data_IF_924628483803
#
_entry.id   IF_924628483803
#
_cell.length_a   1.000
_cell.length_b   1.000
_cell.length_c   1.000
_cell.angle_alpha   90.00
_cell.angle_beta   90.00
_cell.angle_gamma   90.00
#
_symmetry.space_group_name_H-M   'P 1'
#
loop_
_entity.id
_entity.type
_entity.pdbx_description
1 polymer ?
#
# COMPACT_ATOMS: atom_id res chain seq x y z
N UNK A 1 27.61 17.79 -0.96
CA UNK A 1 29.74 18.23 -0.79
C UNK A 1 30.15 17.64 -1.66
N UNK A 2 30.93 18.77 -2.81
CA UNK A 2 31.89 18.41 -3.71
C UNK A 2 33.02 17.59 -2.77
N UNK A 3 33.60 16.51 -3.03
CA UNK A 3 34.80 15.83 -3.00
C UNK A 3 35.94 16.74 -3.63
N UNK A 4 36.83 17.15 -2.94
CA UNK A 4 37.84 18.00 -3.33
C UNK A 4 39.22 16.98 -3.64
N UNK A 5 38.92 16.00 -3.79
CA UNK A 5 40.15 15.03 -3.87
C UNK A 5 40.42 14.20 -5.62
N UNK A 6 39.45 14.59 -6.46
CA UNK A 6 40.26 14.31 -7.34
C UNK A 6 40.88 14.47 -8.18
N UNK A 7 42.07 14.55 -9.05
CA UNK A 7 43.00 15.13 -10.19
C UNK A 7 42.29 16.04 -10.95
N UNK A 8 42.84 17.07 -11.43
CA UNK A 8 42.79 18.51 -12.15
C UNK A 8 42.29 17.90 -13.48
N UNK A 9 42.38 16.69 -13.97
CA UNK A 9 41.42 16.97 -15.52
C UNK A 9 39.56 16.59 -15.49
N UNK A 10 39.41 16.96 -14.44
CA UNK A 10 37.85 16.51 -14.45
C UNK A 10 37.01 17.65 -14.15
N UNK A 11 37.68 19.05 -14.15
CA UNK A 11 37.26 19.93 -14.16
C UNK A 11 36.21 20.56 -15.43
N UNK A 12 36.42 19.77 -16.49
CA UNK A 12 35.73 19.70 -17.87
C UNK A 12 34.32 18.83 -17.96
N UNK A 13 34.08 18.06 -16.90
CA UNK A 13 33.48 16.93 -17.06
C UNK A 13 31.91 17.46 -16.42
N UNK A 14 31.17 17.07 -16.57
CA UNK A 14 29.46 17.57 -16.07
C UNK A 14 29.95 16.77 -14.66
N UNK A 15 28.83 17.62 -13.87
CA UNK A 15 28.73 17.34 -12.76
C UNK A 15 27.72 16.42 -12.08
N UNK A 16 27.45 15.41 -11.67
CA UNK A 16 26.69 13.96 -11.53
C UNK A 16 25.99 14.06 -10.26
N UNK A 17 24.85 14.36 -10.07
CA UNK A 17 23.88 14.36 -8.69
C UNK A 17 23.97 12.84 -8.68
N UNK A 18 24.25 12.00 -7.50
CA UNK A 18 23.93 10.81 -6.72
C UNK A 18 22.57 11.24 -5.77
N UNK A 19 21.79 10.72 -5.66
CA UNK A 19 20.24 10.92 -5.15
C UNK A 19 19.73 9.51 -4.40
N UNK A 20 19.38 9.63 -3.10
CA UNK A 20 18.83 8.64 -1.94
C UNK A 20 17.95 8.89 -1.18
N UNK A 21 17.30 8.70 -0.08
CA UNK A 21 16.64 8.56 0.30
C UNK A 21 17.06 7.98 1.98
N UNK A 22 16.81 9.05 3.11
CA UNK A 22 17.48 8.08 4.59
C UNK A 22 16.29 7.88 5.04
N UNK A 23 14.92 8.24 4.94
CA UNK A 23 14.15 7.47 5.34
C UNK A 23 13.68 5.98 5.46
N UNK A 24 12.46 4.87 5.60
CA UNK A 24 12.76 3.78 5.81
C UNK A 24 10.89 3.77 6.08
N UNK A 25 10.24 2.58 5.81
CA UNK A 25 9.29 2.03 5.83
C UNK A 25 9.26 1.67 7.46
N UNK A 26 8.64 2.29 8.82
CA UNK A 26 9.09 1.83 9.79
C UNK A 26 7.77 0.33 10.31
N UNK A 27 7.94 -0.50 9.94
CA UNK A 27 7.10 -2.10 9.70
C UNK A 27 7.98 -2.79 11.05
N UNK A 28 7.05 -3.72 11.60
CA UNK A 28 7.27 -4.69 12.52
C UNK A 28 6.37 -5.54 12.80
N UNK A 29 6.71 -7.58 12.61
CA UNK A 29 5.87 -8.20 13.34
C UNK A 29 5.02 -8.66 14.18
N UNK A 30 3.69 -8.84 13.86
CA UNK A 30 3.10 -8.89 15.35
C UNK A 30 3.88 -9.67 16.57
N UNK A 31 3.97 -9.21 17.52
CA UNK A 31 4.34 -9.33 18.83
C UNK A 31 6.31 -9.10 19.08
N UNK A 32 6.32 -8.40 17.60
CA UNK A 32 8.07 -7.99 17.98
C UNK A 32 8.23 -6.70 19.10
N UNK A 33 8.56 -6.44 19.75
CA UNK A 33 9.03 -5.66 20.61
C UNK A 33 10.17 -4.63 20.11
N UNK A 34 10.25 -3.78 19.67
CA UNK A 34 10.52 -2.65 18.82
C UNK A 34 10.45 -1.68 18.66
N UNK A 35 10.62 -0.35 18.95
CA UNK A 35 10.62 1.22 19.36
C UNK A 35 11.21 1.48 18.19
N UNK A 36 10.88 1.92 16.87
CA UNK A 36 11.73 2.65 15.87
C UNK A 36 12.01 4.19 15.96
N UNK A 37 11.88 5.26 16.98
CA UNK A 37 12.23 6.07 17.81
C UNK A 37 13.32 6.16 18.11
N UNK A 38 13.79 4.76 18.89
CA UNK A 38 14.63 4.76 20.13
C UNK A 38 15.70 3.25 19.71
N UNK A 39 15.30 2.31 19.22
CA UNK A 39 15.72 1.30 19.12
C UNK A 39 16.65 1.10 17.79
N UNK A 40 17.87 0.41 18.01
CA UNK A 40 18.12 0.31 16.10
C UNK A 40 18.20 -0.97 15.68
N UNK A 41 18.21 -1.12 14.20
CA UNK A 41 17.26 -2.30 13.82
C UNK A 41 18.51 -3.80 13.85
N UNK A 42 18.21 -4.16 14.45
CA UNK A 42 18.54 -5.51 14.82
C UNK A 42 18.57 -6.30 13.40
N UNK A 43 20.22 -6.55 12.83
CA UNK A 43 20.44 -7.11 11.64
C UNK A 43 20.81 -8.86 11.93
N UNK A 44 20.14 -9.40 11.15
CA UNK A 44 20.80 -11.18 11.24
C UNK A 44 21.63 -11.41 9.66
N UNK A 45 22.52 -11.73 9.65
CA UNK A 45 23.21 -12.64 8.40
C UNK A 45 23.12 -13.75 8.36
N UNK A 46 22.42 -13.80 7.05
CA UNK A 46 21.62 -15.51 6.58
C UNK A 46 21.83 -15.76 5.08
N UNK A 47 23.38 -16.78 5.38
CA UNK A 47 24.02 -17.16 4.28
C UNK A 47 24.62 -15.19 3.38
N UNK A 48 23.92 -15.32 2.18
CA UNK A 48 24.57 -14.29 1.34
C UNK A 48 23.31 -13.33 1.55
N UNK A 49 22.44 -13.05 2.63
CA UNK A 49 21.24 -12.12 3.01
C UNK A 49 22.02 -11.56 4.14
N UNK A 50 21.45 -10.09 4.23
CA UNK A 50 21.22 -9.34 5.43
C UNK A 50 19.74 -9.14 5.27
N UNK A 51 19.34 -9.52 6.73
CA UNK A 51 17.89 -9.36 7.32
C UNK A 51 17.63 -8.71 8.36
N UNK A 52 16.46 -8.21 8.78
CA UNK A 52 16.18 -7.57 10.30
C UNK A 52 15.65 -8.43 10.75
N UNK A 53 15.18 -8.77 12.36
CA UNK A 53 14.93 -9.39 13.45
C UNK A 53 13.21 -8.71 13.53
N UNK A 54 12.58 -9.04 12.68
CA UNK A 54 11.39 -9.13 13.07
C UNK A 54 10.75 -7.48 12.37
N UNK A 55 11.64 -7.00 11.92
CA UNK A 55 11.05 -5.76 11.79
C UNK A 55 11.80 -5.57 9.77
N UNK A 56 11.61 -3.98 9.31
CA UNK A 56 11.95 -3.75 7.92
C UNK A 56 13.34 -3.40 8.46
N UNK A 57 14.19 -3.38 7.48
CA UNK A 57 15.44 -3.22 7.29
C UNK A 57 15.85 -2.21 7.06
N UNK A 58 15.65 -1.24 5.98
CA UNK A 58 15.69 0.00 5.35
C UNK A 58 16.43 -0.29 4.08
N UNK A 59 16.75 -1.26 3.43
CA UNK A 59 17.77 -1.77 2.10
C UNK A 59 17.26 -0.37 1.66
N UNK A 60 15.99 -0.49 1.24
CA UNK A 60 15.26 0.66 0.66
C UNK A 60 15.00 1.91 1.10
N UNK A 61 15.67 3.13 1.26
CA UNK A 61 16.91 3.39 -0.01
C UNK A 61 18.33 3.46 0.78
N UNK A 62 18.80 3.19 2.14
CA UNK A 62 19.85 2.75 3.22
C UNK A 62 21.38 2.16 2.09
N UNK A 63 21.05 0.97 1.00
CA UNK A 63 21.85 0.82 0.15
C UNK A 63 22.51 2.39 -0.82
N UNK A 64 21.58 2.67 -1.46
CA UNK A 64 21.99 4.28 -2.01
C UNK A 64 22.33 5.18 -0.96
N UNK A 65 22.12 5.45 -0.14
CA UNK A 65 23.16 6.20 0.97
C UNK A 65 24.28 5.54 1.11
N UNK A 66 24.93 4.03 1.44
CA UNK A 66 25.85 3.41 1.75
C UNK A 66 26.26 3.87 0.78
N UNK A 67 26.50 3.61 -1.09
CA UNK A 67 26.97 3.69 -2.29
C UNK A 67 27.02 5.22 -1.97
N UNK A 68 26.78 6.21 -2.02
CA UNK A 68 27.02 7.53 -2.16
C UNK A 68 28.47 7.65 -0.51
N UNK A 69 27.52 7.49 0.56
CA UNK A 69 28.64 7.63 1.00
C UNK A 69 30.50 6.82 1.28
N UNK A 70 30.06 5.52 0.41
CA UNK A 70 31.66 5.13 -0.13
C UNK A 70 32.14 5.71 -1.32
N UNK A 71 31.49 6.37 -2.52
CA UNK A 71 32.15 7.37 -3.01
C UNK A 71 32.77 8.29 -2.18
N UNK A 72 32.19 8.93 -1.51
CA UNK A 72 32.70 10.07 -1.05
C UNK A 72 34.22 9.61 -0.06
N UNK A 73 33.82 9.12 0.32
CA UNK A 73 34.96 8.55 1.33
C UNK A 73 35.92 7.70 0.62
N UNK A 74 36.24 7.24 -0.42
CA UNK A 74 36.92 6.66 -1.21
C UNK A 74 38.15 7.88 -2.10
N UNK A 75 39.29 6.92 -1.71
CA UNK A 75 40.47 7.54 -2.14
C UNK A 75 41.11 7.14 -3.69
N UNK A 76 40.94 6.08 -3.79
CA UNK A 76 41.00 5.29 -4.70
C UNK A 76 39.96 4.72 -6.44
N UNK A 77 39.40 5.37 -6.31
CA UNK A 77 37.78 5.32 -7.21
C UNK A 77 38.09 6.82 -7.94
N UNK A 78 37.90 6.86 -8.99
CA UNK A 78 38.14 7.79 -10.06
C UNK A 78 37.09 8.23 -10.16
N UNK A 79 36.67 9.32 -10.42
CA UNK A 79 35.14 10.20 -10.74
C UNK A 79 35.31 11.31 -10.86
N UNK A 80 34.27 12.05 -11.60
CA UNK A 80 34.54 13.36 -12.27
C UNK A 80 33.49 14.09 -11.09
N UNK A 81 33.27 15.12 -10.92
CA UNK A 81 32.43 16.21 -9.91
C UNK A 81 31.62 15.37 -9.51
N UNK A 82 31.02 14.97 -8.05
CA UNK A 82 29.70 14.27 -7.93
C UNK A 82 29.07 15.39 -6.91
N UNK A 83 27.94 15.51 -6.55
CA UNK A 83 26.83 15.96 -5.49
C UNK A 83 26.41 14.76 -5.34
N UNK A 84 26.24 14.28 -3.67
CA UNK A 84 25.37 13.70 -3.08
C UNK A 84 23.96 14.57 -2.68
N UNK A 85 23.17 13.92 -2.93
CA UNK A 85 21.72 14.36 -2.25
C UNK A 85 20.99 13.35 -1.71
N UNK A 86 21.23 13.54 -0.37
CA UNK A 86 20.17 12.55 0.31
C UNK A 86 18.64 13.64 0.99
N UNK A 87 17.85 12.85 0.56
CA UNK A 87 16.52 13.36 0.73
C UNK A 87 16.04 12.84 1.98
N UNK A 88 14.75 13.17 2.83
CA UNK A 88 13.57 12.68 3.69
C UNK A 88 12.35 12.73 3.54
N UNK A 89 11.77 11.71 4.02
CA UNK A 89 9.97 11.53 3.86
C UNK A 89 10.01 11.44 2.68
N UNK A 90 10.62 10.41 1.92
CA UNK A 90 10.15 9.80 0.65
C UNK A 90 9.53 9.03 0.27
N UNK A 91 9.36 7.91 1.70
CA UNK A 91 8.30 6.52 1.92
C UNK A 91 6.86 7.35 2.33
N UNK A 92 6.82 8.49 2.93
CA UNK A 92 5.67 9.41 3.74
C UNK A 92 4.58 10.18 2.63
N UNK A 93 5.78 10.72 1.77
CA UNK A 93 5.09 11.84 0.82
C UNK A 93 6.14 12.95 0.16
N UNK A 94 7.01 12.60 0.05
CA UNK A 94 8.29 13.01 -0.99
C UNK A 94 8.28 14.51 -0.46
N UNK A 95 8.25 14.46 0.69
CA UNK A 95 7.99 16.20 1.04
C UNK A 95 9.62 16.94 1.53
N UNK A 96 10.42 16.15 1.26
CA UNK A 96 12.06 16.61 1.15
C UNK A 96 12.19 17.06 -0.08
N UNK A 97 11.73 15.80 -1.21
CA UNK A 97 12.19 16.24 -2.48
C UNK A 97 11.53 17.32 -3.04
N UNK A 98 9.89 17.87 -2.64
CA UNK A 98 9.08 18.57 -2.85
C UNK A 98 9.54 20.09 -2.45
N UNK A 99 10.35 19.88 -1.26
CA UNK A 99 10.75 21.22 -0.72
C UNK A 99 12.29 21.55 -0.77
N UNK A 100 12.76 20.72 -1.92
CA UNK A 100 14.07 21.26 -2.95
C UNK A 100 13.75 22.78 -3.69
N UNK A 101 14.47 24.34 -3.44
CA UNK A 101 14.96 24.92 -3.76
C UNK A 101 15.55 24.94 -5.48
N UNK A 102 15.36 26.34 -6.06
CA UNK A 102 16.49 26.08 -7.52
C UNK A 102 17.67 26.14 -6.94
N UNK A 103 18.54 25.99 -7.58
CA UNK A 103 20.01 26.18 -7.44
C UNK A 103 20.52 25.22 -6.16
N UNK A 104 19.85 24.85 -5.47
CA UNK A 104 20.21 23.76 -4.57
C UNK A 104 21.30 22.24 -5.10
N UNK A 105 20.99 22.05 -6.39
CA UNK A 105 22.13 20.92 -6.95
C UNK A 105 22.44 22.06 -8.20
N UNK A 106 23.97 21.73 -9.24
CA UNK A 106 24.36 22.33 -9.70
C UNK A 106 24.80 21.54 -10.98
N UNK A 107 24.61 20.08 -10.51
CA UNK A 107 24.76 19.15 -11.81
C UNK A 107 23.63 18.93 -12.37
N UNK A 108 23.89 18.46 -14.17
CA UNK A 108 23.12 18.30 -14.79
C UNK A 108 22.57 17.00 -15.15
N UNK A 109 23.32 16.08 -14.39
CA UNK A 109 22.81 14.59 -14.57
C UNK A 109 22.50 14.26 -13.32
N UNK A 110 21.38 13.30 -13.12
CA UNK A 110 21.19 13.06 -11.47
C UNK A 110 21.08 11.64 -11.88
N UNK A 111 21.51 11.01 -11.07
CA UNK A 111 21.39 9.19 -10.96
C UNK A 111 20.40 8.98 -9.83
N UNK A 112 18.87 9.23 -9.84
CA UNK A 112 18.53 7.85 -8.55
C UNK A 112 18.92 7.06 -8.42
N UNK A 113 19.12 6.44 -7.20
CA UNK A 113 19.98 5.21 -6.63
C UNK A 113 18.70 4.21 -6.37
N UNK A 114 17.28 4.65 -6.54
CA UNK A 114 16.13 3.42 -5.56
C UNK A 114 15.20 3.04 -6.70
N UNK A 115 16.05 2.38 -7.45
CA UNK A 115 15.71 1.39 -8.28
C UNK A 115 16.06 -0.13 -7.50
N UNK A 116 14.97 -0.93 -7.88
CA UNK A 116 14.89 -2.00 -7.40
C UNK A 116 15.01 -3.35 -8.26
N UNK A 117 15.21 -3.04 -9.68
CA UNK A 117 15.28 -3.81 -10.28
C UNK A 117 16.80 -3.98 -11.12
N UNK A 118 17.25 -4.92 -10.86
CA UNK A 118 18.71 -5.40 -10.86
C UNK A 118 19.00 -5.04 -12.81
N UNK A 119 19.84 -4.54 -12.88
CA UNK A 119 20.21 -4.27 -14.63
C UNK A 119 19.35 -3.76 -15.11
N UNK A 120 18.48 -3.12 -14.39
CA UNK A 120 17.88 -1.91 -15.28
C UNK A 120 17.73 -0.47 -15.59
N UNK A 121 18.07 0.22 -16.31
CA UNK A 121 17.93 1.66 -16.41
C UNK A 121 16.12 2.28 -16.26
N UNK A 122 15.84 3.42 -15.28
CA UNK A 122 14.59 3.80 -15.72
C UNK A 122 14.41 5.17 -15.75
N UNK A 123 14.06 6.14 -17.23
CA UNK A 123 14.05 7.07 -17.39
C UNK A 123 12.81 7.73 -17.00
N UNK A 124 12.24 7.71 -16.14
CA UNK A 124 10.86 8.36 -16.02
C UNK A 124 10.12 7.48 -14.70
N UNK A 125 9.09 8.28 -14.43
CA UNK A 125 8.28 7.75 -13.46
C UNK A 125 7.04 7.47 -13.65
N UNK A 126 5.55 7.39 -12.93
CA UNK A 126 4.31 7.40 -13.06
C UNK A 126 3.87 8.47 -12.68
N UNK A 127 2.75 9.12 -12.89
CA UNK A 127 2.26 10.36 -11.84
C UNK A 127 1.29 9.34 -10.92
N UNK A 128 1.13 10.48 -9.84
CA UNK A 128 -0.26 9.60 -9.12
C UNK A 128 -1.21 11.06 -8.73
N UNK A 129 -2.19 10.63 -8.57
CA UNK A 129 -3.23 11.69 -8.12
C UNK A 129 -4.27 10.61 -7.29
N UNK A 130 -4.51 10.97 -5.90
CA UNK A 130 -5.17 11.08 -5.08
C UNK A 130 -6.34 11.81 -4.83
N UNK A 131 -7.61 10.76 -5.03
CA UNK A 131 -8.91 11.33 -4.68
C UNK A 131 -9.81 11.04 -3.50
N UNK A 132 -9.98 11.81 -2.36
CA UNK A 132 -10.89 11.43 -0.84
C UNK A 132 -12.28 11.88 -1.64
N UNK A 133 -13.08 10.87 -1.37
CA UNK A 133 -14.64 11.02 -1.26
C UNK A 133 -14.79 10.62 -0.35
N UNK A 134 -16.12 11.92 0.61
CA UNK A 134 -16.68 11.76 1.15
C UNK A 134 -18.34 12.12 1.12
N UNK A 135 -18.78 11.18 1.68
CA UNK A 135 -20.26 10.30 1.91
C UNK A 135 -20.92 10.88 3.20
N UNK A 136 -21.69 11.85 3.31
CA UNK A 136 -22.21 12.55 4.71
C UNK A 136 -23.61 11.46 4.28
N UNK A 137 -24.05 10.69 5.37
CA UNK A 137 -25.50 10.09 5.73
C UNK A 137 -25.39 10.50 6.94
N UNK A 138 -27.14 10.24 7.36
CA UNK A 138 -27.91 10.21 8.18
C UNK A 138 -27.75 8.52 8.95
N UNK A 139 -27.54 8.88 10.23
CA UNK A 139 -27.50 7.52 11.02
C UNK A 139 -28.88 6.79 10.97
N UNK A 140 -29.65 6.08 10.85
CA UNK A 140 -30.89 5.31 11.45
C UNK A 140 -30.91 4.37 12.47
N UNK A 141 -31.51 4.34 13.58
CA UNK A 141 -31.41 2.87 14.37
C UNK A 141 -31.71 1.96 13.56
N UNK A 142 -31.35 0.84 13.97
CA UNK A 142 -31.54 -0.36 14.08
C UNK A 142 -32.86 -0.88 14.43
N UNK A 143 -33.13 -2.20 13.53
CA UNK A 143 -34.49 -3.07 13.63
C UNK A 143 -34.08 -4.04 14.90
N UNK A 144 -34.75 -4.77 16.10
CA UNK A 144 -34.83 -5.68 16.35
C UNK A 144 -35.39 -7.01 15.39
N UNK A 145 -36.13 -6.48 14.29
CA UNK A 145 -37.10 -7.68 13.87
C UNK A 145 -35.71 -8.09 12.35
N UNK A 146 -34.28 -7.42 12.51
CA UNK A 146 -33.54 -8.42 11.47
C UNK A 146 -32.60 -8.76 12.40
N UNK A 147 -31.87 -9.60 11.34
CA UNK A 147 -30.65 -10.17 12.10
C UNK A 147 -29.18 -9.63 11.05
N UNK A 148 -28.37 -9.36 12.20
CA UNK A 148 -26.81 -8.95 11.62
C UNK A 148 -26.13 -9.82 11.48
N UNK A 149 -25.13 -9.71 10.43
CA UNK A 149 -24.49 -10.32 9.81
C UNK A 149 -23.38 -9.81 9.46
N UNK A 150 -21.94 -10.02 9.55
CA UNK A 150 -20.49 -9.69 9.29
C UNK A 150 -20.28 -10.69 8.14
N UNK A 151 -20.09 -9.82 6.77
CA UNK A 151 -19.51 -10.70 5.74
C UNK A 151 -17.94 -10.27 5.66
N UNK A 152 -17.15 -10.81 5.48
CA UNK A 152 -15.53 -10.91 5.55
C UNK A 152 -14.89 -11.42 4.20
N UNK A 153 -13.88 -10.82 3.81
CA UNK A 153 -13.51 -11.50 2.21
C UNK A 153 -12.25 -11.04 2.86
N UNK A 154 -11.33 -12.08 2.53
CA UNK A 154 -10.17 -12.16 3.63
C UNK A 154 -9.08 -13.39 2.40
N UNK A 155 -7.51 -13.05 2.98
CA UNK A 155 -6.70 -14.33 2.20
C UNK A 155 -6.20 -14.45 1.39
N UNK A 156 -6.36 -12.72 1.07
CA UNK A 156 -5.20 -11.86 -0.31
C UNK A 156 -4.28 -11.97 -0.19
N UNK A 157 -3.22 -11.98 -1.21
CA UNK A 157 -1.86 -11.42 -0.85
C UNK A 157 -1.64 -9.93 -0.66
N UNK A 158 -1.95 -8.91 -1.39
CA UNK A 158 -1.81 -8.00 -1.28
C UNK A 158 -0.84 -7.37 -2.12
N UNK A 159 -0.24 -6.30 -2.17
CA UNK A 159 0.76 -5.78 -2.58
C UNK A 159 0.99 -4.50 -3.26
N UNK A 160 1.73 -3.68 -4.13
CA UNK A 160 1.93 -2.24 -3.73
C UNK A 160 0.77 -1.99 -5.15
N UNK A 161 -0.05 -0.79 -5.21
CA UNK A 161 -1.30 -0.52 -6.24
C UNK A 161 -0.70 0.11 -7.53
N UNK A 162 0.60 0.26 -7.70
CA UNK A 162 1.30 0.48 -8.99
C UNK A 162 2.41 -0.16 -9.42
N UNK A 163 3.43 -0.94 -8.69
CA UNK A 163 4.20 -1.68 -9.09
C UNK A 163 3.84 -3.06 -9.45
N UNK A 164 2.84 -3.73 -8.37
CA UNK A 164 2.54 -4.96 -8.85
C UNK A 164 0.74 -5.14 -9.29
N UNK A 165 0.28 -3.57 -10.05
CA UNK A 165 -0.91 -3.78 -10.39
C UNK A 165 -0.84 -4.87 -11.57
N UNK A 166 -0.21 -5.14 -12.30
CA UNK A 166 -0.12 -5.87 -13.13
C UNK A 166 -0.01 -7.42 -13.20
N UNK A 167 -0.05 -7.91 -11.89
CA UNK A 167 -0.07 -9.15 -11.28
C UNK A 167 -1.53 -9.58 -11.25
N UNK A 168 -2.76 -8.99 -11.69
CA UNK A 168 -3.82 -9.42 -11.60
C UNK A 168 -4.57 -9.69 -9.75
N UNK A 169 -3.06 -9.50 -8.82
CA UNK A 169 -3.69 -9.71 -7.79
C UNK A 169 -5.44 -9.40 -7.18
N UNK A 170 -5.56 -9.85 -6.34
CA UNK A 170 -7.38 -9.80 -5.27
C UNK A 170 -7.31 -8.56 -4.90
N UNK A 171 -8.18 -7.61 -5.29
CA UNK A 171 -8.93 -6.58 -4.20
C UNK A 171 -9.94 -6.57 -3.14
N UNK A 172 -9.45 -6.62 -1.97
CA UNK A 172 -10.61 -7.24 -0.89
C UNK A 172 -11.75 -6.12 -1.14
N UNK A 173 -11.76 -4.92 -1.19
CA UNK A 173 -12.55 -3.66 -1.64
C UNK A 173 -13.61 -3.78 -2.78
N UNK A 174 -12.87 -4.54 -3.49
CA UNK A 174 -13.61 -4.84 -4.81
C UNK A 174 -14.55 -5.65 -5.10
N UNK A 175 -14.34 -6.76 -4.23
CA UNK A 175 -14.96 -8.51 -4.37
C UNK A 175 -16.24 -7.79 -3.35
N UNK A 176 -15.35 -7.41 -2.13
CA UNK A 176 -17.20 -7.22 -1.07
C UNK A 176 -17.73 -6.44 -1.59
N UNK A 177 -17.58 -5.12 -2.63
CA UNK A 177 -18.60 -4.17 -3.07
C UNK A 177 -19.16 -5.06 -4.19
N UNK A 178 -18.27 -5.65 -5.04
CA UNK A 178 -19.23 -6.90 -6.32
C UNK A 178 -20.65 -7.42 -5.37
N UNK A 179 -19.71 -7.88 -4.29
CA UNK A 179 -20.67 -8.73 -3.72
C UNK A 179 -22.26 -8.27 -3.19
N UNK A 180 -21.97 -7.17 -2.05
CA UNK A 180 -22.84 -5.99 -2.17
C UNK A 180 -23.49 -5.53 -3.13
N UNK A 181 -23.53 -4.92 -3.94
CA UNK A 181 -24.08 -4.40 -5.55
C UNK A 181 -24.69 -5.94 -6.39
N UNK A 182 -24.23 -7.23 -6.11
CA UNK A 182 -25.09 -8.36 -6.31
C UNK A 182 -26.18 -8.67 -5.40
N UNK A 183 -25.84 -8.37 -4.43
CA UNK A 183 -27.03 -8.44 -2.58
C UNK A 183 -28.35 -7.02 -2.94
N UNK A 184 -28.03 -6.47 -3.73
CA UNK A 184 -28.69 -5.42 -3.60
C UNK A 184 -29.70 -5.32 -4.32
N UNK A 185 -29.26 -6.13 -5.81
CA UNK A 185 -30.37 -6.13 -7.25
C UNK A 185 -30.70 -7.25 -6.76
N UNK A 186 -31.41 -7.96 -5.56
CA UNK A 186 -31.51 -9.05 -5.14
C UNK A 186 -32.61 -9.33 -4.27
N UNK A 187 -32.35 -8.71 -3.13
CA UNK A 187 -32.80 -8.68 -1.39
C UNK A 187 -32.63 -7.81 -1.03
N UNK A 188 -33.55 -6.78 -0.07
CA UNK A 188 -33.38 -5.50 0.46
C UNK A 188 -32.65 -6.26 2.11
N UNK A 189 -31.86 -4.88 1.73
CA UNK A 189 -30.59 -4.84 2.94
C UNK A 189 -30.45 -3.64 3.88
N UNK A 190 -29.76 -3.87 5.12
CA UNK A 190 -29.48 -2.34 5.84
C UNK A 190 -27.83 -2.34 5.87
N UNK A 191 -27.64 -1.71 5.53
CA UNK A 191 -25.66 -1.32 5.31
C UNK A 191 -25.18 -0.68 6.49
N UNK A 192 -24.53 -1.33 7.49
CA UNK A 192 -24.58 -0.70 8.77
C UNK A 192 -22.79 0.06 8.64
N UNK A 193 -21.99 -0.79 8.48
CA UNK A 193 -20.99 -0.52 8.34
C UNK A 193 -19.75 -1.15 6.89
N UNK A 194 -19.01 -0.26 6.35
CA UNK A 194 -17.91 -0.93 5.47
C UNK A 194 -16.65 -0.30 5.65
N UNK A 195 -15.76 -0.98 5.78
CA UNK A 195 -14.35 -1.30 6.07
C UNK A 195 -13.46 -1.96 5.22
N UNK A 196 -12.39 -1.60 4.75
CA UNK A 196 -11.62 -2.38 4.30
C UNK A 196 -9.97 -1.65 3.58
N UNK A 197 -8.85 -1.74 3.35
CA UNK A 197 -7.89 -1.01 3.10
C UNK A 197 -7.59 -0.32 3.89
N UNK A 198 -5.77 -0.10 4.33
CA UNK A 198 -5.97 0.62 5.44
C UNK A 198 -4.31 1.17 4.64
N UNK A 199 -4.14 1.59 3.13
CA UNK A 199 -2.58 1.84 2.67
C UNK A 199 -3.32 2.32 1.19
N UNK A 200 -2.95 3.79 0.87
CA UNK A 200 -3.98 3.90 -0.40
C UNK A 200 -3.02 3.49 -1.40
N UNK A 201 -1.62 3.32 -1.44
CA UNK A 201 -0.58 2.62 -1.95
C UNK A 201 -0.64 1.09 -2.13
N UNK A 202 -1.34 0.20 -1.20
CA UNK A 202 -1.12 -1.00 -1.26
C UNK A 202 -2.62 -1.41 -2.00
N UNK A 203 -2.58 -2.73 -2.39
CA UNK A 203 -3.94 -3.31 -2.85
C UNK A 203 -4.56 -4.17 -1.49
N UNK A 204 -5.65 -3.99 -1.31
CA UNK A 204 -6.37 -4.07 -0.16
C UNK A 204 -6.39 -6.02 -0.08
N UNK A 205 -6.26 -6.17 1.40
CA UNK A 205 -6.03 -7.76 1.08
C UNK A 205 -7.23 -8.10 1.88
N UNK A 206 -7.80 -7.00 3.12
CA UNK A 206 -8.65 -7.35 3.91
C UNK A 206 -10.20 -6.49 3.65
N UNK A 207 -11.58 -6.69 3.62
CA UNK A 207 -11.93 -6.29 3.72
C UNK A 207 -13.85 -6.55 4.38
N UNK A 208 -14.32 -5.92 5.54
CA UNK A 208 -15.50 -6.51 5.51
C UNK A 208 -16.75 -5.08 5.58
N UNK A 209 -18.14 -6.00 5.62
CA UNK A 209 -19.23 -5.17 5.78
C UNK A 209 -20.23 -5.77 7.10
N UNK A 210 -20.45 -4.86 7.54
CA UNK A 210 -21.83 -5.48 8.53
C UNK A 210 -23.05 -5.04 8.20
N UNK A 211 -23.81 -6.14 7.66
CA UNK A 211 -25.34 -5.68 7.09
C UNK A 211 -26.55 -5.93 8.17
N UNK A 212 -27.59 -5.64 7.38
CA UNK A 212 -28.93 -6.19 8.19
C UNK A 212 -29.91 -6.71 7.06
N UNK A 213 -30.10 -8.10 7.55
CA UNK A 213 -30.95 -9.00 6.47
C UNK A 213 -32.28 -9.66 7.31
N UNK A 214 -33.67 -9.49 6.73
CA UNK A 214 -34.53 -9.86 7.01
C UNK A 214 -34.23 -11.24 7.48
N UNK A 215 -34.88 -11.87 8.70
CA UNK A 215 -34.36 -13.57 8.76
C UNK A 215 -34.71 -14.73 7.76
N UNK A 216 -35.87 -14.06 7.05
CA UNK A 216 -36.53 -14.87 6.02
C UNK A 216 -35.26 -15.10 4.68
N UNK A 217 -34.67 -14.70 4.81
CA UNK A 217 -33.39 -13.96 3.10
C UNK A 217 -31.83 -14.25 3.63
N UNK A 218 -31.64 -15.02 5.05
CA UNK A 218 -30.80 -15.26 5.35
C UNK A 218 -30.16 -16.77 4.91
N UNK A 219 -30.97 -17.69 4.71
CA UNK A 219 -30.09 -18.80 3.92
C UNK A 219 -30.03 -18.63 2.54
N UNK A 220 -31.17 -17.79 1.97
CA UNK A 220 -30.72 -17.56 0.42
C UNK A 220 -28.93 -16.83 0.02
N UNK A 221 -28.87 -15.37 0.45
CA UNK A 221 -28.10 -15.22 0.73
C UNK A 221 -26.80 -15.54 1.49
N UNK A 222 -27.13 -16.80 2.07
CA UNK A 222 -25.74 -17.41 2.41
C UNK A 222 -25.65 -18.39 1.27
N UNK A 223 -26.38 -18.83 0.50
CA UNK A 223 -26.25 -19.53 -0.80
C UNK A 223 -25.77 -18.82 -2.08
N UNK A 224 -26.39 -17.29 -1.96
CA UNK A 224 -25.72 -16.12 -3.09
C UNK A 224 -24.06 -16.44 -2.69
N UNK A 225 -23.71 -15.77 -1.69
CA UNK A 225 -22.69 -15.58 -0.90
C UNK A 225 -21.20 -16.88 -1.85
N UNK A 226 -22.40 -18.08 -0.87
CA UNK A 226 -21.47 -19.47 -1.71
C UNK A 226 -20.99 -19.37 -2.61
N UNK A 227 -22.24 -19.64 -3.65
CA UNK A 227 -21.56 -18.87 -5.74
C UNK A 227 -20.92 -18.02 -5.79
N UNK A 228 -20.69 -16.81 -5.03
CA UNK A 228 -20.22 -15.75 -5.66
C UNK A 228 -18.74 -16.31 -5.09
N UNK A 229 -18.77 -16.69 -3.63
CA UNK A 229 -17.17 -16.85 -3.36
C UNK A 229 -16.53 -18.11 -4.31
N UNK A 230 -17.11 -19.01 -4.75
CA UNK A 230 -16.96 -19.82 -5.57
C UNK A 230 -16.50 -19.56 -7.09
N UNK A 231 -17.04 -18.63 -7.30
CA UNK A 231 -17.12 -17.76 -8.64
C UNK A 231 -15.49 -16.82 -8.71
N UNK A 232 -15.16 -16.36 -7.43
CA UNK A 232 -14.05 -16.22 -7.36
C UNK A 232 -12.70 -16.63 -6.74
N UNK A 233 -13.16 -17.87 -5.78
CA UNK A 233 -12.05 -18.46 -5.91
C UNK A 233 -11.34 -19.15 -6.96
N UNK A 234 -12.29 -19.09 -8.20
CA UNK A 234 -11.89 -20.06 -9.71
C UNK A 234 -11.38 -18.44 -10.52
N UNK A 235 -11.77 -17.74 -10.49
CA UNK A 235 -11.08 -16.26 -11.08
C UNK A 235 -9.55 -15.91 -10.19
N UNK A 236 -9.39 -16.09 -9.18
CA UNK A 236 -7.72 -15.86 -8.23
C UNK A 236 -7.59 -16.84 -8.32
N UNK A 237 -7.71 -18.21 -8.92
CA UNK A 237 -6.67 -19.42 -8.23
C UNK A 237 -5.43 -19.39 -8.57
N UNK A 238 -4.84 -18.56 -9.26
CA UNK A 238 -3.59 -19.07 -10.19
C UNK A 238 -2.81 -17.43 -9.06
N UNK A 239 -3.47 -16.44 -8.35
CA UNK A 239 -2.79 -15.63 -7.99
C UNK A 239 -2.97 -15.30 -6.71
N UNK A 240 -4.48 -15.21 -6.02
CA UNK A 240 -4.37 -15.14 -4.88
C UNK A 240 -5.80 -16.67 -4.15
N UNK A 241 -4.84 -18.16 -4.61
CA UNK A 241 -5.42 -19.08 -4.14
C UNK A 241 -6.27 -19.35 -2.90
N UNK A 242 -5.76 -18.22 -1.84
CA UNK A 242 -6.14 -18.45 -0.59
C UNK A 242 -7.22 -17.52 -0.04
N UNK A 243 -7.65 -17.15 -0.88
CA UNK A 243 -8.93 -15.76 -1.11
C UNK A 243 -10.30 -16.94 0.04
N UNK A 244 -10.95 -16.23 0.74
CA UNK A 244 -11.78 -16.65 1.03
C UNK A 244 -12.99 -15.69 1.49
N UNK A 245 -14.44 -15.79 1.45
CA UNK A 245 -15.57 -15.11 1.75
C UNK A 245 -15.91 -15.85 3.00
N UNK A 246 -16.73 -14.92 3.91
CA UNK A 246 -17.62 -15.38 5.01
C UNK A 246 -18.48 -14.68 5.53
N UNK A 247 -19.66 -15.39 6.21
CA UNK A 247 -20.79 -14.34 6.53
C UNK A 247 -21.19 -15.36 8.25
N UNK A 248 -21.06 -14.40 8.84
CA UNK A 248 -20.76 -14.35 10.29
C UNK A 248 -21.72 -14.04 10.93
N UNK A 249 -22.66 -14.31 11.87
CA UNK A 249 -23.82 -13.89 12.81
C UNK A 249 -23.13 -12.86 13.75
N UNK A 250 -23.20 -11.53 13.40
CA UNK A 250 -22.65 -10.36 14.67
C UNK A 250 -23.67 -9.91 15.76
N UNK A 251 -23.70 -9.11 16.56
CA UNK A 251 -24.23 -8.16 17.46
C UNK A 251 -25.73 -7.50 16.62
N UNK A 252 -26.06 -6.83 16.97
CA UNK A 252 -26.87 -5.62 16.53
C UNK A 252 -26.08 -4.46 16.81
N UNK A 253 -25.55 -3.93 15.71
CA UNK A 253 -25.40 -2.47 15.49
C UNK A 253 -26.35 -1.60 15.57
N UNK A 254 -25.80 0.02 16.51
CA UNK A 254 -26.66 0.46 17.29
C UNK A 254 -27.59 1.44 15.66
N UNK A 255 -26.96 1.96 15.03
CA UNK A 255 -27.16 2.30 13.58
C UNK A 255 -27.09 1.80 12.51
N UNK A 256 -27.49 2.33 11.22
CA UNK A 256 -27.02 1.73 9.95
C UNK A 256 -27.01 3.08 9.23
N UNK A 257 -26.38 2.82 7.60
CA UNK A 257 -26.69 4.07 7.07
C UNK A 257 -27.97 4.34 6.54
N UNK A 258 -28.28 5.51 6.22
CA UNK A 258 -29.59 5.52 5.14
C UNK A 258 -29.62 5.07 4.35
N UNK A 259 -30.62 4.10 3.97
CA UNK A 259 -30.73 3.47 2.34
C UNK A 259 -30.37 4.47 1.31
N UNK A 260 -31.10 5.34 1.07
CA UNK A 260 -30.30 6.34 -0.30
C UNK A 260 -28.84 6.47 -0.34
N UNK A 261 -28.22 6.36 0.60
CA UNK A 261 -27.08 6.73 0.94
C UNK A 261 -26.49 5.56 0.77
N UNK A 262 -26.42 4.33 1.24
CA UNK A 262 -25.90 3.16 1.26
C UNK A 262 -25.89 2.83 -0.26
N UNK A 263 -26.80 2.74 -1.00
CA UNK A 263 -27.03 2.60 -2.11
C UNK A 263 -26.17 3.15 -2.99
N UNK A 264 -26.14 4.50 -3.23
CA UNK A 264 -25.15 5.79 -3.88
C UNK A 264 -23.55 5.27 -3.48
N UNK A 265 -23.38 4.63 -2.16
CA UNK A 265 -21.94 4.35 -2.02
C UNK A 265 -21.60 3.10 -2.57
N UNK A 266 -22.89 2.30 -2.23
CA UNK A 266 -22.11 0.72 -3.06
C UNK A 266 -21.98 0.86 -4.68
N UNK A 267 -22.78 1.67 -5.66
CA UNK A 267 -22.85 1.84 -6.41
C UNK A 267 -21.60 2.79 -7.07
N UNK A 268 -21.03 3.98 -6.30
CA UNK A 268 -19.79 4.59 -6.62
C UNK A 268 -19.14 3.50 -6.22
N UNK A 269 -18.62 2.92 -5.26
CA UNK A 269 -17.46 2.15 -4.96
C UNK A 269 -17.88 0.78 -6.03
N UNK A 270 -18.62 0.21 -7.01
CA UNK A 270 -18.36 -0.65 -7.49
C UNK A 270 -18.30 -0.26 -9.03
N UNK A 271 -18.30 1.18 -9.30
CA UNK A 271 -17.94 1.84 -10.41
C UNK A 271 -16.86 1.95 -10.42
N UNK A 272 -15.96 2.40 -9.53
CA UNK A 272 -14.64 2.35 -9.28
C UNK A 272 -13.69 1.01 -9.62
#
# INVERSE_FOLDING_TARGET
QQNPRVPEASNERPVVVLQSHMDMVCEKNNGTKHDFDNDPIETIVDGEWLRANGTTLGADNGIGVAAELALLASDDIQHGPIECLFTVDEETGLTGAKALKEGFMTGDILLNLDSEDEGEIFMGCAGGKDTQATFHYEPVPTSDKMQYFRIDVKGLNGGHSGGEIHKGLGNANKILVRFLFLLKKKYDFVLCSIDGGNLRNAIAREAHAVIGLHPENKEDVRILLNHFAADVENELKHVDPSVQLAMESTDRPEYHIDNATAEKLIYALHAC
#
